data_IF_894184338652
#
_entry.id   IF_894184338652
#
_cell.length_a   1.000
_cell.length_b   1.000
_cell.length_c   1.000
_cell.angle_alpha   90.00
_cell.angle_beta   90.00
_cell.angle_gamma   90.00
#
_symmetry.space_group_name_H-M   'P 1'
#
loop_
_entity.id
_entity.type
_entity.pdbx_description
1 polymer ?
#
# COMPACT_ATOMS: atom_id res chain seq x y z
N UNK A 1 14.57 -9.48 -13.08
CA UNK A 1 14.14 -9.50 -11.32
C UNK A 1 15.47 -10.04 -11.05
N UNK A 2 16.53 -9.32 -11.48
CA UNK A 2 17.57 -9.30 -10.86
C UNK A 2 18.20 -10.23 -9.59
N UNK A 3 16.98 -10.39 -8.81
CA UNK A 3 17.35 -11.02 -7.52
C UNK A 3 17.42 -12.38 -7.39
N UNK A 4 18.28 -12.99 -8.48
CA UNK A 4 18.34 -14.21 -8.61
C UNK A 4 19.21 -14.70 -7.67
N UNK A 5 20.45 -13.96 -6.95
CA UNK A 5 21.38 -14.29 -6.22
C UNK A 5 20.51 -14.80 -4.42
N UNK A 6 19.78 -13.71 -4.65
CA UNK A 6 19.02 -13.74 -3.47
C UNK A 6 17.56 -14.31 -3.58
N UNK A 7 17.37 -15.54 -4.32
CA UNK A 7 16.54 -16.15 -4.82
C UNK A 7 16.13 -16.98 -3.04
N UNK A 8 17.33 -17.40 -2.94
CA UNK A 8 16.93 -18.86 -1.31
C UNK A 8 16.38 -17.94 -0.73
N UNK A 9 17.13 -16.43 -0.31
CA UNK A 9 16.27 -15.84 1.35
C UNK A 9 15.03 -15.25 0.56
N UNK A 10 14.75 -14.75 -1.07
CA UNK A 10 13.46 -14.20 -1.03
C UNK A 10 12.40 -15.27 -1.25
N UNK A 11 12.87 -16.47 -1.08
CA UNK A 11 11.78 -17.51 -1.15
C UNK A 11 10.46 -17.67 0.03
N UNK A 12 11.87 -17.53 1.16
CA UNK A 12 11.54 -17.46 2.77
C UNK A 12 10.81 -16.16 3.13
N UNK A 13 10.90 -15.30 2.35
CA UNK A 13 9.76 -14.25 2.66
C UNK A 13 9.03 -13.98 1.59
N UNK A 14 8.76 -14.61 0.25
CA UNK A 14 8.23 -14.60 -0.53
C UNK A 14 6.60 -14.67 -0.71
N UNK A 15 6.47 -15.53 0.85
CA UNK A 15 4.72 -15.35 0.83
C UNK A 15 4.45 -14.24 1.70
N UNK A 16 5.42 -13.68 2.88
CA UNK A 16 4.81 -12.20 3.39
C UNK A 16 5.03 -11.30 2.44
N UNK A 17 6.20 -11.06 1.39
CA UNK A 17 6.00 -10.03 0.07
C UNK A 17 4.84 -10.29 -0.55
N UNK A 18 4.53 -11.15 -0.76
CA UNK A 18 3.26 -11.56 -2.09
C UNK A 18 2.02 -11.12 -1.30
N UNK A 19 1.80 -11.50 0.04
CA UNK A 19 0.54 -11.16 0.77
C UNK A 19 0.55 -9.96 0.64
N UNK A 20 1.52 -8.87 1.22
CA UNK A 20 2.05 -7.10 1.33
C UNK A 20 0.99 -6.80 -0.09
N UNK A 21 1.97 -7.22 -1.14
CA UNK A 21 2.02 -6.93 -2.17
C UNK A 21 0.43 -7.06 -3.01
N UNK A 22 0.32 -8.44 -2.81
CA UNK A 22 -1.39 -8.41 -2.76
C UNK A 22 -2.51 -7.28 -2.56
N UNK A 23 -2.04 -7.30 -1.10
CA UNK A 23 -3.00 -6.06 -0.37
C UNK A 23 -2.94 -5.12 -0.91
N UNK A 24 -1.66 -4.45 -1.35
CA UNK A 24 -1.11 -3.33 -1.75
C UNK A 24 -2.17 -2.94 -3.29
N UNK A 25 -2.19 -3.87 -3.98
CA UNK A 25 -2.63 -4.21 -5.04
C UNK A 25 -4.26 -3.88 -4.68
N UNK A 26 -4.61 -4.58 -3.76
CA UNK A 26 -6.42 -4.30 -3.25
C UNK A 26 -6.32 -2.87 -3.20
N UNK A 27 -5.92 -2.43 -2.60
CA UNK A 27 -5.80 -0.99 -1.58
C UNK A 27 -6.11 -0.02 -3.17
N UNK A 28 -4.85 -0.51 -3.84
CA UNK A 28 -4.92 0.30 -5.27
C UNK A 28 -6.20 -0.13 -6.08
N UNK A 29 -6.70 -0.60 -6.18
CA UNK A 29 -8.30 -1.48 -6.95
C UNK A 29 -9.03 -0.34 -6.11
N UNK A 30 -8.72 -0.27 -4.58
CA UNK A 30 -9.80 0.09 -3.93
C UNK A 30 -10.02 1.89 -4.64
N UNK A 31 -8.87 1.98 -4.50
CA UNK A 31 -8.55 3.85 -4.37
C UNK A 31 -8.99 4.24 -5.71
N UNK A 32 -8.40 3.24 -6.96
CA UNK A 32 -9.26 3.45 -8.26
C UNK A 32 -10.51 3.89 -8.28
N UNK A 33 -11.63 2.36 -7.82
CA UNK A 33 -12.83 2.68 -7.72
C UNK A 33 -13.52 3.62 -6.75
N UNK A 34 -12.83 4.39 -6.35
CA UNK A 34 -13.32 4.94 -4.57
C UNK A 34 -14.00 4.32 -3.71
N UNK A 35 -13.37 3.54 -3.52
CA UNK A 35 -14.31 2.49 -2.39
C UNK A 35 -13.26 2.27 -1.24
N UNK A 36 -13.39 3.10 -0.60
CA UNK A 36 -12.64 3.79 0.99
C UNK A 36 -13.43 2.04 1.98
N UNK A 37 -14.26 1.75 1.75
CA UNK A 37 -14.50 0.22 2.85
C UNK A 37 -13.48 -0.77 2.14
N UNK A 38 -13.19 -1.22 0.87
CA UNK A 38 -12.37 -1.69 0.32
C UNK A 38 -11.24 -1.51 0.22
N UNK A 39 -11.18 -0.26 0.46
CA UNK A 39 -9.38 -0.20 1.33
C UNK A 39 -9.08 -0.65 2.55
N UNK A 40 -9.68 -0.16 3.02
CA UNK A 40 -9.82 -0.52 4.74
C UNK A 40 -9.24 -2.05 5.15
N UNK A 41 -10.23 -2.82 3.88
CA UNK A 41 -10.76 -4.26 4.49
C UNK A 41 -8.99 -4.52 3.51
N UNK A 42 -8.40 -4.50 2.80
CA UNK A 42 -7.57 -4.69 2.18
C UNK A 42 -5.85 -4.49 2.79
N UNK A 43 -6.30 -2.97 4.14
CA UNK A 43 -5.12 -2.61 4.58
C UNK A 43 -5.19 -3.45 5.94
N UNK A 44 -6.23 -3.82 6.43
CA UNK A 44 -6.85 -4.19 8.06
C UNK A 44 -5.97 -5.50 7.91
N UNK A 45 -5.00 -6.68 7.65
CA UNK A 45 -4.29 -7.32 8.23
C UNK A 45 -2.89 -6.91 8.38
N UNK A 46 -3.11 -5.47 8.22
CA UNK A 46 -1.62 -4.72 8.73
C UNK A 46 -1.43 -3.84 9.48
N UNK A 47 -2.48 -3.81 10.24
CA UNK A 47 -2.46 -2.69 11.16
C UNK A 47 -2.34 -2.89 12.56
N UNK A 48 -1.91 -3.99 12.77
CA UNK A 48 -1.59 -4.30 14.60
C UNK A 48 -0.17 -3.97 14.52
N UNK A 49 0.62 -4.51 13.89
CA UNK A 49 1.75 -4.50 13.63
C UNK A 49 2.59 -3.62 12.77
N UNK A 50 3.22 -2.38 14.08
CA UNK A 50 4.06 -0.86 13.36
C UNK A 50 4.72 -1.49 12.26
N UNK A 51 6.13 -2.61 12.27
CA UNK A 51 7.05 -3.16 10.96
C UNK A 51 6.15 -3.76 9.83
N UNK A 52 5.01 -4.37 10.13
CA UNK A 52 3.92 -4.30 8.79
C UNK A 52 3.22 -3.38 8.20
N UNK A 53 2.78 -2.63 9.08
CA UNK A 53 2.41 -1.19 8.80
C UNK A 53 3.12 -0.12 8.20
N UNK A 54 4.56 -0.27 8.69
CA UNK A 54 5.17 0.65 7.63
C UNK A 54 5.65 0.15 6.28
N UNK A 55 5.46 -0.81 6.12
CA UNK A 55 5.86 -2.05 4.87
C UNK A 55 4.85 -1.95 3.98
N UNK A 56 3.68 -2.01 4.84
CA UNK A 56 2.30 -1.54 3.47
C UNK A 56 2.48 -0.55 2.94
N UNK A 57 2.97 0.93 3.84
CA UNK A 57 2.94 2.36 2.94
C UNK A 57 3.84 2.39 2.30
N UNK A 58 5.28 1.85 2.56
CA UNK A 58 6.19 1.90 1.47
C UNK A 58 5.70 0.73 0.10
N UNK A 59 5.16 -0.18 -0.13
CA UNK A 59 4.78 -0.72 -1.01
C UNK A 59 3.40 -0.18 -1.66
N UNK A 60 2.62 0.53 -0.59
CA UNK A 60 2.04 1.74 -1.45
C UNK A 60 2.41 2.93 -2.08
N UNK A 61 3.13 3.08 -1.42
CA UNK A 61 4.47 4.57 -1.93
C UNK A 61 4.85 3.98 -3.23
N UNK A 62 5.22 2.82 -3.54
CA UNK A 62 6.01 2.23 -4.51
C UNK A 62 5.12 2.31 -5.91
N UNK A 63 3.56 1.41 -5.51
CA UNK A 63 2.60 1.54 -6.16
C UNK A 63 2.18 2.85 -7.11
N UNK A 64 2.14 3.63 -5.85
CA UNK A 64 1.82 5.31 -6.63
C UNK A 64 2.98 5.70 -7.27
N UNK A 65 4.14 5.40 -7.28
CA UNK A 65 5.52 6.35 -7.68
C UNK A 65 5.62 5.63 -9.25
N UNK A 66 4.97 4.10 -9.29
CA UNK A 66 5.35 3.63 -10.43
C UNK A 66 3.96 3.77 -11.65
N UNK A 67 3.16 4.25 -10.78
CA UNK A 67 2.29 4.33 -11.69
C UNK A 67 2.30 5.91 -12.47
N UNK A 68 2.79 6.97 -11.14
CA UNK A 68 3.41 8.11 -12.09
C UNK A 68 4.05 7.78 -13.10
N UNK A 69 4.97 6.94 -13.14
CA UNK A 69 6.19 6.75 -14.28
C UNK A 69 5.12 5.86 -15.35
N UNK A 70 4.02 5.66 -15.94
CA UNK A 70 3.71 5.24 -16.49
C UNK A 70 3.17 3.84 -16.43
N UNK A 71 3.22 2.80 -15.11
CA UNK A 71 2.97 1.41 -14.67
C UNK A 71 1.39 1.17 -14.41
N UNK A 72 0.46 1.93 -15.07
CA UNK A 72 -0.89 1.69 -14.74
C UNK A 72 -0.93 -0.19 -14.86
N UNK A 73 -0.60 -0.30 -16.09
CA UNK A 73 -0.83 -1.40 -16.57
C UNK A 73 -0.60 -2.56 -15.42
N UNK A 74 0.29 -2.63 -14.45
CA UNK A 74 0.83 -3.21 -13.80
C UNK A 74 0.19 -2.67 -12.51
N UNK A 75 -0.25 -1.88 -12.15
CA UNK A 75 -0.58 -1.20 -10.29
C UNK A 75 -2.06 -1.13 -10.68
N UNK A 76 -2.89 -1.16 -11.77
CA UNK A 76 -4.19 -0.82 -11.68
C UNK A 76 -4.70 0.74 -11.43
N UNK A 77 -3.71 1.43 -11.13
CA UNK A 77 -4.23 2.85 -11.04
C UNK A 77 -3.77 3.44 -11.81
N UNK A 78 -4.81 4.77 -12.01
CA UNK A 78 -4.75 5.80 -12.89
C UNK A 78 -3.52 7.13 -12.06
N UNK A 79 -3.00 7.53 -12.74
CA UNK A 79 -2.08 8.63 -12.68
C UNK A 79 -2.74 9.63 -11.40
N UNK A 80 -3.89 10.41 -11.73
CA UNK A 80 -4.68 10.38 -10.95
C UNK A 80 -4.98 10.41 -9.39
N UNK A 81 -5.16 8.87 -9.65
CA UNK A 81 -5.58 8.46 -8.51
C UNK A 81 -4.56 8.32 -7.45
N UNK A 82 -3.21 7.93 -7.91
CA UNK A 82 -1.82 7.31 -8.05
C UNK A 82 -1.40 8.89 -7.28
N UNK A 83 -1.59 10.01 -7.53
CA UNK A 83 -1.29 11.53 -7.13
C UNK A 83 -1.90 11.86 -6.17
N UNK A 84 -3.19 11.36 -6.59
CA UNK A 84 -4.14 11.59 -4.90
C UNK A 84 -3.62 11.21 -4.06
N UNK A 85 -3.28 9.29 -4.17
CA UNK A 85 -2.90 8.60 -2.65
C UNK A 85 -1.98 8.89 -2.13
N UNK A 86 -0.79 9.05 -3.35
CA UNK A 86 0.45 9.29 -2.33
C UNK A 86 1.05 9.98 -1.41
N UNK A 87 0.34 11.49 -1.46
CA UNK A 87 0.65 12.47 -0.19
C UNK A 87 -0.16 11.25 1.28
N UNK A 88 -1.49 10.77 0.85
CA UNK A 88 -1.87 9.88 2.04
C UNK A 88 -0.99 9.39 2.82
N UNK A 89 -0.86 8.09 1.83
CA UNK A 89 0.11 7.21 1.91
C UNK A 89 1.12 7.91 3.02
N UNK A 90 2.30 8.83 2.25
CA UNK A 90 3.42 9.51 2.77
C UNK A 90 3.16 9.55 4.47
N UNK A 91 1.91 10.51 4.78
CA UNK A 91 1.01 10.86 5.94
C UNK A 91 0.97 9.97 6.73
N UNK A 92 0.10 8.78 6.32
CA UNK A 92 0.09 7.57 7.07
C UNK A 92 1.49 7.04 7.31
N UNK A 93 2.62 6.70 6.79
CA UNK A 93 4.05 6.02 7.31
C UNK A 93 4.69 7.51 8.37
N UNK A 94 4.54 8.38 7.93
CA UNK A 94 4.72 9.32 9.03
C UNK A 94 4.11 9.52 10.32
N UNK A 95 2.58 8.85 10.27
CA UNK A 95 1.88 8.96 11.78
C UNK A 95 2.52 7.73 12.39
N UNK A 96 2.40 6.27 11.54
CA UNK A 96 3.00 5.56 12.31
C UNK A 96 4.35 5.55 12.70
N UNK A 97 5.73 5.84 12.26
CA UNK A 97 6.64 6.39 12.50
C UNK A 97 6.66 7.18 13.91
N UNK A 98 5.11 7.97 13.68
CA UNK A 98 5.43 8.61 15.43
C UNK A 98 4.76 8.09 16.39
N UNK A 99 4.62 6.44 16.14
CA UNK A 99 3.76 6.14 17.26
C UNK A 99 2.64 6.32 16.84
N UNK A 100 1.88 6.88 16.03
CA UNK A 100 0.30 6.53 16.56
C UNK A 100 -0.49 5.65 16.36
N UNK A 101 -1.86 4.98 16.37
CA UNK A 101 -1.96 3.42 16.65
C UNK A 101 -2.31 3.41 15.08
N UNK A 102 -2.00 1.96 14.49
CA UNK A 102 -2.14 1.49 12.93
C UNK A 102 -3.19 1.37 12.86
N UNK A 103 -4.34 1.17 13.33
CA UNK A 103 -5.71 0.98 13.11
C UNK A 103 -6.24 2.21 12.81
N UNK A 104 -6.19 3.49 13.52
CA UNK A 104 -6.61 5.16 13.64
C UNK A 104 -5.98 4.87 11.86
N UNK A 105 -4.39 4.75 11.56
CA UNK A 105 -4.29 5.44 10.42
C UNK A 105 -4.44 4.69 9.46
N UNK A 106 -4.77 3.53 9.42
CA UNK A 106 -4.89 2.97 8.23
C UNK A 106 -6.62 3.07 7.93
N UNK A 107 -7.37 3.16 9.18
CA UNK A 107 -9.21 3.47 9.06
C UNK A 107 -8.99 4.83 8.54
N UNK A 108 -8.35 5.66 8.89
CA UNK A 108 -7.98 7.12 8.01
C UNK A 108 -7.57 7.06 6.44
N UNK A 109 -6.42 6.42 6.30
CA UNK A 109 -5.94 5.81 4.72
C UNK A 109 -6.91 5.42 3.90
N UNK A 110 -7.49 5.08 4.31
CA UNK A 110 -8.49 4.15 3.62
C UNK A 110 -9.88 5.26 3.11
N UNK A 111 -10.31 5.73 4.04
CA UNK A 111 -11.29 6.86 3.81
C UNK A 111 -11.01 7.54 2.68
N UNK A 112 -9.52 8.12 2.61
CA UNK A 112 -8.71 9.28 1.95
C UNK A 112 -8.33 8.38 0.89
N UNK A 113 -8.38 7.10 0.78
CA UNK A 113 -8.15 6.53 -0.71
C UNK A 113 -9.15 6.56 -1.48
N UNK A 114 -10.25 6.26 -0.55
CA UNK A 114 -11.44 6.02 -1.27
C UNK A 114 -12.78 7.24 -1.70
N UNK A 115 -11.90 8.73 -1.31
CA UNK A 115 -12.43 10.11 -1.45
C UNK A 115 -12.37 10.16 -3.53
N UNK A 116 -13.25 10.92 -3.64
CA UNK A 116 -13.18 11.56 -5.14
C UNK A 116 -11.98 12.53 -5.61
#
# INVERSE_FOLDING_TARGET
FGGKIGLGLRVLRDETFAARYAAARAAAAACEAKDAYGAMLALAPFERERAAALDMCECLAELCAATMRGARAETGLSPERGAHALPHVQKARARIRGNAGGKLVFTVLGMNLGEA
#
